data_IF_238886393842
#
_entry.id   IF_238886393842
#
_cell.length_a   1.000
_cell.length_b   1.000
_cell.length_c   1.000
_cell.angle_alpha   90.00
_cell.angle_beta   90.00
_cell.angle_gamma   90.00
#
_symmetry.space_group_name_H-M   'P 1'
#
loop_
_entity.id
_entity.type
_entity.pdbx_description
1 polymer ?
#
# COMPACT_ATOMS: atom_id res chain seq x y z
N UNK A 1 -4.62 -2.10 1.11
CA UNK A 1 -3.54 -1.65 1.16
C UNK A 1 -2.30 -2.42 1.89
N UNK A 2 -1.51 -2.21 0.80
CA UNK A 2 -0.02 -2.74 0.91
C UNK A 2 0.89 -1.73 1.38
N UNK A 3 1.62 -1.59 2.48
CA UNK A 3 2.56 -0.65 2.65
C UNK A 3 4.14 -1.08 2.55
N UNK A 4 5.45 -0.83 1.73
CA UNK A 4 6.36 -1.30 1.34
C UNK A 4 7.09 0.05 1.65
N UNK A 5 8.11 -0.38 2.55
CA UNK A 5 8.92 0.38 3.28
C UNK A 5 10.76 -0.39 2.41
N UNK A 6 11.31 0.81 1.67
CA UNK A 6 12.33 0.22 0.92
C UNK A 6 13.33 0.80 1.48
N UNK A 7 14.40 0.21 2.28
CA UNK A 7 15.99 0.60 2.77
C UNK A 7 16.48 -0.10 1.84
N UNK A 8 17.67 1.48 1.35
CA UNK A 8 18.95 1.42 0.73
C UNK A 8 20.11 1.73 1.30
N UNK A 9 21.23 1.37 1.01
CA UNK A 9 22.00 1.79 1.85
C UNK A 9 22.77 3.60 1.57
N UNK A 10 22.69 3.97 2.92
CA UNK A 10 23.55 4.78 2.72
C UNK A 10 24.69 4.91 2.93
N UNK A 11 25.67 4.89 2.10
CA UNK A 11 26.76 5.39 1.89
C UNK A 11 27.22 6.37 2.01
N UNK A 12 27.79 7.25 2.87
CA UNK A 12 28.18 8.36 2.96
C UNK A 12 28.98 8.65 1.69
N UNK A 13 29.14 9.74 0.87
CA UNK A 13 29.84 9.78 -0.23
C UNK A 13 30.68 10.95 -0.30
N UNK A 14 31.53 10.99 0.82
CA UNK A 14 32.65 11.62 1.14
C UNK A 14 33.55 12.01 -0.23
N UNK A 15 32.83 12.31 -1.64
CA UNK A 15 34.09 12.51 -2.80
C UNK A 15 32.98 12.75 -3.77
N UNK A 16 33.62 14.34 -3.92
CA UNK A 16 32.92 15.53 -4.99
C UNK A 16 33.08 14.47 -6.45
N UNK A 17 33.09 13.75 -6.91
CA UNK A 17 33.89 12.97 -7.99
C UNK A 17 33.03 11.57 -8.87
N UNK A 18 32.17 11.47 -8.40
CA UNK A 18 31.13 10.38 -8.82
C UNK A 18 30.20 10.80 -9.80
N UNK A 19 29.71 11.37 -10.29
CA UNK A 19 28.87 12.43 -10.59
C UNK A 19 27.76 11.58 -11.84
N UNK A 20 28.44 10.17 -12.36
CA UNK A 20 27.57 9.62 -13.55
C UNK A 20 27.19 8.00 -13.02
N UNK A 21 27.47 7.56 -11.89
CA UNK A 21 27.51 6.39 -11.24
C UNK A 21 26.15 6.71 -9.91
N UNK A 22 26.61 7.53 -9.66
CA UNK A 22 25.13 7.56 -8.34
C UNK A 22 24.15 8.54 -9.50
N UNK A 23 24.19 9.06 -10.68
CA UNK A 23 23.01 9.62 -11.51
C UNK A 23 21.79 8.05 -11.42
N UNK A 24 22.20 6.76 -11.63
CA UNK A 24 21.96 5.57 -12.24
C UNK A 24 21.38 5.04 -10.94
N UNK A 25 21.54 4.90 -9.78
CA UNK A 25 21.47 4.33 -8.65
C UNK A 25 19.89 4.75 -8.34
N UNK A 26 19.13 3.43 -8.36
CA UNK A 26 17.84 3.31 -8.38
C UNK A 26 17.26 4.08 -8.46
N UNK A 27 17.94 5.36 -9.81
CA UNK A 27 17.03 6.16 -10.16
C UNK A 27 15.94 5.79 -10.82
N UNK A 28 14.90 6.55 -10.91
CA UNK A 28 13.37 6.47 -11.45
C UNK A 28 13.12 4.59 -11.27
N UNK A 29 13.53 3.77 -10.19
CA UNK A 29 12.97 2.61 -9.97
C UNK A 29 11.44 2.74 -9.85
N UNK A 30 10.52 1.52 -10.19
CA UNK A 30 9.20 1.56 -9.87
C UNK A 30 8.92 -0.04 -9.23
N UNK A 31 7.80 0.21 -8.48
CA UNK A 31 7.15 -0.94 -7.76
C UNK A 31 5.79 -1.36 -8.11
N UNK A 32 5.34 -2.40 -8.33
CA UNK A 32 4.20 -2.65 -8.59
C UNK A 32 3.87 -3.84 -7.52
N UNK A 33 2.25 -3.92 -7.77
CA UNK A 33 1.48 -5.18 -6.76
C UNK A 33 0.71 -5.69 -7.93
N UNK A 34 0.84 -7.48 -7.53
CA UNK A 34 0.37 -7.79 -8.86
C UNK A 34 0.43 -9.51 -8.50
N UNK A 35 -0.45 -9.97 -9.03
CA UNK A 35 -0.65 -11.57 -9.10
C UNK A 35 -0.09 -12.88 -9.29
N UNK A 36 1.15 -12.28 -10.46
CA UNK A 36 1.53 -12.52 -11.83
C UNK A 36 3.06 -12.40 -11.40
N UNK A 37 4.16 -13.56 -11.81
CA UNK A 37 5.69 -12.97 -11.51
C UNK A 37 6.44 -12.52 -13.26
N UNK A 38 5.63 -12.01 -13.94
CA UNK A 38 5.87 -11.66 -15.16
C UNK A 38 6.36 -10.34 -15.06
N UNK A 39 7.47 -10.26 -16.23
CA UNK A 39 9.04 -9.34 -16.30
C UNK A 39 8.60 -8.67 -17.73
N UNK A 40 8.37 -7.90 -18.44
CA UNK A 40 8.32 -6.61 -16.86
C UNK A 40 7.09 -7.04 -16.15
N UNK A 41 6.55 -5.69 -15.26
CA UNK A 41 5.46 -6.44 -14.17
C UNK A 41 4.38 -6.26 -15.30
N UNK A 42 3.36 -6.62 -15.00
CA UNK A 42 1.78 -6.92 -15.66
C UNK A 42 0.75 -5.88 -14.56
N UNK A 43 1.34 -5.52 -13.53
CA UNK A 43 0.58 -5.56 -12.18
C UNK A 43 -0.15 -3.37 -12.18
N UNK A 44 -0.40 -3.28 -10.98
CA UNK A 44 -0.81 -2.04 -10.56
C UNK A 44 0.79 -1.52 -9.93
N UNK A 45 1.06 -0.34 -10.49
CA UNK A 45 1.99 1.08 -10.73
C UNK A 45 1.43 1.35 -8.80
N UNK A 46 2.26 0.36 -8.04
CA UNK A 46 2.07 1.45 -6.94
C UNK A 46 3.20 2.83 -6.26
N UNK A 47 4.37 2.78 -7.06
CA UNK A 47 4.96 3.97 -7.26
C UNK A 47 6.17 3.96 -7.90
N UNK A 48 6.79 5.29 -8.75
CA UNK A 48 7.75 5.21 -9.58
C UNK A 48 8.59 7.18 -8.66
N UNK A 49 9.62 6.31 -8.90
CA UNK A 49 10.66 7.43 -8.34
C UNK A 49 10.75 8.75 -9.21
N UNK A 50 11.24 9.70 -8.64
CA UNK A 50 11.21 11.02 -9.02
C UNK A 50 12.71 10.90 -9.63
N UNK A 51 13.45 12.04 -10.69
CA UNK A 51 14.09 12.60 -10.50
C UNK A 51 15.61 12.66 -9.85
N UNK A 52 16.91 12.05 -9.69
CA UNK A 52 17.70 12.02 -8.32
C UNK A 52 17.57 11.03 -7.92
N UNK A 53 18.12 11.31 -6.49
CA UNK A 53 19.12 10.03 -5.90
C UNK A 53 17.63 9.75 -4.42
N UNK A 54 16.81 8.58 -4.61
CA UNK A 54 16.45 8.46 -3.85
C UNK A 54 16.08 8.57 -2.44
N UNK A 55 15.42 8.32 -1.23
CA UNK A 55 15.76 8.58 0.05
C UNK A 55 16.25 7.14 0.33
N UNK A 56 17.02 7.75 1.49
CA UNK A 56 17.64 6.12 2.36
C UNK A 56 16.53 5.45 2.86
N UNK A 57 15.26 5.84 3.07
CA UNK A 57 14.31 4.90 4.01
C UNK A 57 13.30 5.60 2.96
N UNK A 58 12.24 4.69 2.34
CA UNK A 58 11.01 5.49 1.80
C UNK A 58 10.01 4.32 2.11
N UNK A 59 8.98 5.06 2.40
CA UNK A 59 7.72 4.35 3.05
C UNK A 59 6.34 4.40 1.94
N UNK A 60 5.79 3.74 1.20
CA UNK A 60 4.83 3.69 0.06
C UNK A 60 3.97 2.98 0.23
N UNK A 61 3.00 3.63 0.40
CA UNK A 61 1.40 3.09 0.60
C UNK A 61 0.78 2.67 -0.81
N UNK A 62 0.82 1.29 -1.07
CA UNK A 62 -0.14 1.06 -1.80
C UNK A 62 -1.78 0.08 -1.92
N UNK A 63 -2.63 1.28 -2.56
CA UNK A 63 -4.07 0.77 -2.70
C UNK A 63 -4.73 -0.40 -3.32
N UNK A 64 -3.73 -1.64 -3.54
CA UNK A 64 -3.83 -2.50 -4.52
C UNK A 64 -3.67 -3.92 -3.49
N UNK A 65 -4.14 -5.12 -4.06
CA UNK A 65 -4.26 -6.64 -3.45
C UNK A 65 -2.86 -6.80 -4.67
N UNK A 66 -1.98 -7.52 -3.96
CA UNK A 66 -1.03 -8.82 -5.09
C UNK A 66 -0.78 -9.80 -4.28
N UNK A 67 -0.25 -11.11 -4.62
CA UNK A 67 0.28 -12.03 -4.29
C UNK A 67 2.28 -11.61 -4.02
N UNK A 68 2.05 -10.45 -5.36
CA UNK A 68 3.85 -10.00 -5.14
C UNK A 68 3.81 -8.50 -5.26
N UNK A 69 4.78 -8.15 -4.57
CA UNK A 69 5.11 -7.20 -4.93
C UNK A 69 6.55 -6.98 -5.37
N UNK A 70 7.05 -6.40 -6.71
CA UNK A 70 8.01 -6.54 -7.53
C UNK A 70 8.80 -5.02 -7.89
N UNK A 71 9.77 -5.40 -7.47
CA UNK A 71 10.69 -3.93 -7.59
C UNK A 71 11.08 -4.02 -8.71
N UNK A 72 11.45 -3.06 -9.81
CA UNK A 72 11.47 -3.15 -11.34
C UNK A 72 12.53 -1.66 -11.47
N UNK A 73 13.46 -1.91 -12.03
CA UNK A 73 13.99 -0.99 -12.72
C UNK A 73 14.79 -1.21 -14.24
N UNK A 74 14.64 -0.37 -14.90
CA UNK A 74 15.19 -0.48 -16.08
C UNK A 74 15.93 0.82 -17.10
N UNK A 75 15.96 1.85 -15.40
CA UNK A 75 16.83 3.17 -15.78
C UNK A 75 18.15 3.00 -15.34
N UNK A 76 19.46 2.50 -16.42
CA UNK A 76 20.49 2.85 -16.00
C UNK A 76 21.98 3.01 -17.48
N UNK A 77 23.45 2.99 -16.35
CA UNK A 77 24.19 3.30 -17.99
C UNK A 77 23.67 2.15 -19.05
N UNK A 78 23.93 2.62 -20.29
CA UNK A 78 24.09 1.68 -21.44
C UNK A 78 25.15 0.28 -21.40
N UNK A 79 26.55 0.88 -20.58
CA UNK A 79 26.90 -0.44 -19.98
C UNK A 79 27.04 -1.64 -19.36
N UNK A 80 26.47 -0.72 -17.94
CA UNK A 80 26.24 -1.83 -16.91
C UNK A 80 25.12 -1.97 -16.12
N UNK A 81 23.41 -0.93 -16.66
CA UNK A 81 22.54 -1.23 -16.52
C UNK A 81 21.81 -0.62 -15.20
N UNK A 82 21.24 -0.57 -14.77
CA UNK A 82 20.56 -0.27 -12.99
C UNK A 82 21.62 -0.51 -12.26
N UNK A 83 21.62 0.17 -10.95
CA UNK A 83 22.28 -0.14 -10.15
C UNK A 83 21.55 0.13 -8.85
N UNK A 84 20.99 -1.43 -8.15
CA UNK A 84 20.58 -1.68 -7.11
C UNK A 84 21.34 -1.93 -5.77
N UNK A 85 20.90 -0.75 -4.41
CA UNK A 85 21.62 -1.24 -3.41
C UNK A 85 20.44 -1.00 -2.43
N UNK A 86 19.49 -2.28 -2.46
CA UNK A 86 18.68 -2.45 -1.55
C UNK A 86 19.41 -3.08 -0.52
N UNK A 87 19.19 -2.92 0.83
CA UNK A 87 19.30 -3.10 1.98
C UNK A 87 18.87 -4.18 2.69
N UNK A 88 17.08 -3.58 2.93
CA UNK A 88 15.74 -4.14 2.62
C UNK A 88 14.73 -4.25 2.84
N UNK A 89 13.84 -4.85 2.54
CA UNK A 89 12.51 -4.32 1.86
C UNK A 89 11.62 -5.06 2.94
N UNK A 90 10.71 -3.76 3.62
CA UNK A 90 9.35 -4.82 4.64
C UNK A 90 8.38 -4.00 3.85
N UNK A 91 7.69 -5.38 3.72
CA UNK A 91 6.44 -5.62 3.12
C UNK A 91 5.14 -5.96 4.29
N UNK A 92 4.37 -4.14 4.73
CA UNK A 92 3.31 -4.68 5.90
C UNK A 92 1.67 -4.52 5.05
N UNK A 93 1.38 -5.17 5.71
CA UNK A 93 -0.04 -5.40 5.06
C UNK A 93 -1.09 -6.67 5.61
N UNK A 94 -2.24 -6.50 5.04
CA UNK A 94 -3.19 -7.71 6.05
C UNK A 94 -3.54 -8.49 4.56
N UNK A 95 -4.02 -10.24 5.04
CA UNK A 95 -5.25 -10.80 4.07
C UNK A 95 -6.54 -9.87 2.96
N UNK A 96 -7.01 -9.94 2.49
CA UNK A 96 -8.36 -9.36 2.43
C UNK A 96 -9.24 -9.40 3.22
N UNK A 97 -9.77 -8.33 3.76
CA UNK A 97 -10.91 -8.49 4.68
C UNK A 97 -9.98 -8.51 6.18
N UNK A 98 -8.80 -8.58 6.21
CA UNK A 98 -8.84 -8.03 7.56
C UNK A 98 -7.74 -6.95 7.84
N UNK A 99 -7.47 -6.83 9.19
CA UNK A 99 -6.49 -5.77 9.49
C UNK A 99 -6.56 -5.76 10.81
N UNK A 100 -5.92 -4.89 11.34
CA UNK A 100 -5.47 -4.79 12.75
C UNK A 100 -3.69 -5.83 13.51
N UNK A 101 -3.38 -5.62 14.52
CA UNK A 101 -1.96 -6.02 14.72
C UNK A 101 -2.31 -7.76 14.87
N UNK A 102 -1.13 -8.34 13.39
CA UNK A 102 -1.31 -9.60 13.26
C UNK A 102 -2.27 -9.71 12.25
N UNK A 103 -2.87 -9.14 11.43
CA UNK A 103 -4.37 -9.23 10.58
C UNK A 103 -5.05 -10.38 11.20
N UNK A 104 -5.75 -10.33 12.78
CA UNK A 104 -6.61 -10.73 13.46
C UNK A 104 -8.15 -10.23 13.68
N UNK A 105 -8.08 -9.01 13.20
CA UNK A 105 -9.65 -8.18 13.47
C UNK A 105 -9.94 -8.63 11.77
N UNK A 106 -11.66 -8.34 11.74
CA UNK A 106 -12.03 -8.50 10.22
C UNK A 106 -12.77 -7.41 9.87
N UNK A 107 -12.12 -6.82 8.34
CA UNK A 107 -12.52 -5.26 7.59
C UNK A 107 -14.15 -5.23 8.26
N UNK A 108 -14.34 -4.14 8.42
CA UNK A 108 -16.17 -3.99 8.29
C UNK A 108 -16.36 -4.23 6.84
N UNK A 109 -17.67 -4.92 7.22
CA UNK A 109 -18.53 -5.21 6.07
C UNK A 109 -19.17 -4.25 5.30
N UNK A 110 -19.14 -2.93 5.63
CA UNK A 110 -19.58 -1.93 4.74
C UNK A 110 -17.84 -1.45 3.93
N UNK A 111 -17.12 -1.60 3.94
CA UNK A 111 -16.04 -1.82 3.40
C UNK A 111 -16.09 -2.40 2.05
N UNK A 112 -16.11 -0.95 0.49
CA UNK A 112 -16.08 -1.81 -0.35
C UNK A 112 -15.45 -3.01 -0.82
N UNK A 113 -15.68 -4.29 -0.80
CA UNK A 113 -15.00 -5.37 -1.13
C UNK A 113 -14.31 -5.68 -0.07
N UNK A 114 -14.21 -5.49 0.77
CA UNK A 114 -13.40 -6.00 2.54
C UNK A 114 -12.44 -5.42 2.29
N UNK A 115 -12.81 -4.46 1.36
CA UNK A 115 -10.93 -3.42 1.47
C UNK A 115 -10.83 -2.57 2.55
N UNK A 116 -10.43 -2.93 3.42
CA UNK A 116 -9.46 -2.02 4.44
C UNK A 116 -8.34 -1.67 5.18
N UNK A 117 -7.67 -0.71 5.26
CA UNK A 117 -6.12 -0.25 5.67
C UNK A 117 -6.01 -1.40 7.32
N UNK A 118 -4.50 -1.92 6.45
CA UNK A 118 -4.44 -2.82 7.22
C UNK A 118 -3.96 -2.40 9.29
N UNK A 119 -2.99 -1.35 9.19
CA UNK A 119 -3.14 -0.47 10.74
C UNK A 119 -4.60 -0.41 11.36
N UNK A 120 -5.04 0.25 10.96
CA UNK A 120 -6.49 0.91 11.40
C UNK A 120 -7.80 0.45 10.69
N UNK A 121 -8.28 -0.28 9.95
CA UNK A 121 -9.26 -0.69 9.65
C UNK A 121 -10.21 0.15 8.75
N UNK A 122 -10.19 0.77 8.81
CA UNK A 122 -10.54 2.57 7.87
C UNK A 122 -10.74 1.87 6.07
N UNK A 123 -11.72 2.25 5.16
CA UNK A 123 -11.95 1.74 4.23
C UNK A 123 -11.12 2.33 2.85
N UNK A 124 -10.61 1.87 2.17
CA UNK A 124 -9.61 2.05 1.60
C UNK A 124 -10.66 3.05 0.03
N UNK A 125 -11.23 1.78 0.06
CA UNK A 125 -12.02 2.47 -1.26
C UNK A 125 -13.29 2.80 -1.00
N UNK A 126 -13.78 3.18 0.16
CA UNK A 126 -14.80 3.94 0.57
C UNK A 126 -15.54 2.52 1.23
N UNK A 127 -17.18 3.30 1.55
CA UNK A 127 -17.95 2.36 2.16
C UNK A 127 -18.67 2.20 1.08
N UNK A 128 -20.16 0.87 1.17
CA UNK A 128 -21.40 0.70 0.63
C UNK A 128 -22.29 1.55 1.74
N UNK A 129 -22.69 2.64 0.53
CA UNK A 129 -23.70 3.47 1.65
C UNK A 129 -24.57 2.82 2.52
N UNK A 130 -25.33 1.89 1.71
CA UNK A 130 -26.58 1.14 1.86
C UNK A 130 -27.23 0.88 3.83
N UNK A 131 -25.61 0.92 4.37
CA UNK A 131 -25.76 0.86 5.79
C UNK A 131 -26.23 2.73 6.23
N UNK A 132 -25.51 3.21 5.89
CA UNK A 132 -25.24 4.91 6.20
C UNK A 132 -26.86 5.22 5.77
N UNK A 133 -27.04 6.17 6.99
CA UNK A 133 -28.13 7.09 6.92
C UNK A 133 -28.00 7.93 5.88
N UNK A 134 -29.40 8.18 5.24
CA UNK A 134 -29.03 8.62 4.09
C UNK A 134 -28.27 8.04 2.76
N UNK A 135 -27.57 7.05 3.04
CA UNK A 135 -26.67 6.91 1.88
C UNK A 135 -25.44 7.51 2.00
N UNK A 136 -25.05 7.53 2.78
CA UNK A 136 -23.94 8.83 3.16
C UNK A 136 -23.06 8.21 4.25
N UNK A 137 -21.80 7.65 3.20
CA UNK A 137 -20.14 8.12 3.90
C UNK A 137 -19.01 9.13 3.49
N UNK A 138 -18.26 9.24 4.35
CA UNK A 138 -16.91 10.15 4.13
C UNK A 138 -16.09 8.94 3.06
N UNK A 139 -15.83 9.31 1.96
CA UNK A 139 -15.62 8.37 0.75
C UNK A 139 -13.90 8.17 0.95
N UNK A 140 -13.52 9.01 1.94
CA UNK A 140 -11.91 8.49 1.86
C UNK A 140 -11.57 7.68 3.34
N UNK A 141 -12.31 7.81 4.27
CA UNK A 141 -12.44 6.79 5.55
C UNK A 141 -13.58 5.81 5.62
N UNK A 142 -14.23 6.34 5.18
CA UNK A 142 -15.74 5.02 4.85
C UNK A 142 -16.78 5.21 5.96
N UNK A 143 -16.67 6.12 6.95
CA UNK A 143 -17.42 6.82 7.94
C UNK A 143 -18.21 7.08 7.36
N UNK A 144 -19.52 6.57 8.45
CA UNK A 144 -20.73 7.29 7.99
C UNK A 144 -21.47 8.51 8.72
N UNK A 145 -20.97 9.58 8.18
CA UNK A 145 -21.00 10.71 8.35
C UNK A 145 -22.71 11.23 9.39
N UNK A 146 -23.83 10.71 8.89
CA UNK A 146 -24.67 10.85 9.34
C UNK A 146 -25.48 9.68 10.54
N UNK A 147 -24.39 9.02 11.02
CA UNK A 147 -24.99 7.61 11.24
C UNK A 147 -25.03 6.49 10.64
N UNK A 148 -25.56 5.21 11.93
CA UNK A 148 -26.36 4.41 11.15
C UNK A 148 -28.02 3.66 11.15
N UNK A 149 -28.18 3.06 10.19
CA UNK A 149 -29.53 2.74 9.57
C UNK A 149 -29.60 1.67 11.15
N UNK A 150 -31.12 1.42 11.67
CA UNK A 150 -31.40 0.88 12.88
C UNK A 150 -31.05 -0.84 12.39
N UNK A 151 -30.13 -1.15 13.74
CA UNK A 151 -30.04 -2.49 13.71
C UNK A 151 -28.01 -2.33 13.86
N UNK A 152 -27.74 -1.08 13.25
CA UNK A 152 -25.67 -0.79 13.21
C UNK A 152 -25.34 -0.16 14.13
N UNK A 153 -24.30 -0.16 14.24
CA UNK A 153 -23.58 0.58 15.30
C UNK A 153 -22.08 1.05 15.15
N UNK A 154 -21.17 2.15 16.06
CA UNK A 154 -20.27 2.59 15.31
C UNK A 154 -20.00 3.59 14.25
N UNK A 155 -18.65 3.52 14.22
CA UNK A 155 -18.28 5.00 13.60
C UNK A 155 -18.33 4.89 11.59
N UNK A 156 -18.37 2.98 11.31
CA UNK A 156 -18.48 2.48 10.01
C UNK A 156 -19.80 1.60 10.29
N UNK A 157 -20.54 2.12 11.11
CA UNK A 157 -21.58 0.91 10.99
C UNK A 157 -21.72 -0.47 10.95
N UNK A 158 -21.28 -1.10 11.78
CA UNK A 158 -20.68 -2.48 12.15
C UNK A 158 -21.74 -3.06 12.95
N UNK A 159 -21.91 -4.43 12.58
CA UNK A 159 -23.38 -5.53 13.30
C UNK A 159 -23.54 -5.05 15.05
N UNK A 160 -24.18 -4.19 15.35
CA UNK A 160 -24.11 -3.81 16.97
C UNK A 160 -24.54 -5.31 17.38
N UNK A 161 -25.41 -6.59 16.88
CA UNK A 161 -25.76 -7.79 17.41
C UNK A 161 -25.23 -9.17 16.93
N UNK A 162 -24.21 -8.86 16.03
CA UNK A 162 -23.70 -10.53 15.57
C UNK A 162 -23.57 -10.97 16.59
N UNK A 163 -23.62 -12.05 17.58
CA UNK A 163 -23.07 -13.13 17.76
C UNK A 163 -22.34 -14.17 16.47
N UNK A 164 -21.12 -14.24 16.68
CA UNK A 164 -20.49 -15.11 15.36
C UNK A 164 -21.01 -16.22 15.49
N UNK A 165 -21.90 -16.40 13.97
CA UNK A 165 -22.50 -17.59 14.13
C UNK A 165 -21.29 -18.72 12.89
N UNK A 166 -20.83 -19.54 14.17
CA UNK A 166 -19.69 -20.69 13.55
C UNK A 166 -20.51 -21.00 11.91
#
# INVERSE_FOLDING_TARGET
MIQITVYRIGLYEQYEDLSKEDAYRMDGFKLYATNTSTIPPDGYLCYEDGPGHPSTTQTISCNHLGQYVIYYDDTGDSQFGPIIELCYVAITGCQKGMWGPNCTEACSSICVNQHCHPENGSCIWGCDPQRCVNRRCDTNTGACTEGCVTGWVGQYCTCGKCKYVS
#
